data_IF_532188648472
#
_entry.id   IF_532188648472
#
_cell.length_a   1.000
_cell.length_b   1.000
_cell.length_c   1.000
_cell.angle_alpha   90.00
_cell.angle_beta   90.00
_cell.angle_gamma   90.00
#
_symmetry.space_group_name_H-M   'P 1'
#
loop_
_entity.id
_entity.type
_entity.pdbx_description
1 polymer ?
#
# COMPACT_ATOMS: atom_id res chain seq x y z
N UNK A 1 36.77 11.38 5.22
CA UNK A 1 34.83 11.18 5.10
C UNK A 1 34.38 11.57 6.13
N UNK A 2 33.29 11.85 6.17
CA UNK A 2 32.16 12.31 7.26
C UNK A 2 31.36 11.79 6.97
N UNK A 3 30.30 10.98 8.03
CA UNK A 3 29.41 10.11 8.21
C UNK A 3 28.27 10.93 8.81
N UNK A 4 27.23 11.08 8.13
CA UNK A 4 25.68 11.44 8.83
C UNK A 4 24.42 10.54 8.79
N UNK A 5 23.82 10.42 10.22
CA UNK A 5 22.65 10.37 10.15
C UNK A 5 21.51 11.02 9.20
N UNK A 6 20.65 10.88 8.35
CA UNK A 6 20.17 11.51 7.60
C UNK A 6 18.57 11.63 7.44
N UNK A 7 17.65 11.96 7.25
CA UNK A 7 15.72 11.83 6.95
C UNK A 7 15.40 12.06 7.86
N UNK A 8 14.81 10.48 7.56
CA UNK A 8 13.41 9.57 8.38
C UNK A 8 14.13 9.75 10.12
N UNK A 9 15.15 9.35 9.88
CA UNK A 9 15.61 8.98 11.16
C UNK A 9 15.78 9.97 12.60
N UNK A 10 16.46 10.98 12.18
CA UNK A 10 16.51 12.31 12.48
C UNK A 10 15.10 13.05 12.78
N UNK A 11 14.20 13.01 11.96
CA UNK A 11 12.76 13.40 12.20
C UNK A 11 11.80 12.75 13.09
N UNK A 12 12.49 11.26 13.15
CA UNK A 12 11.42 10.46 14.09
C UNK A 12 11.97 10.30 15.40
N UNK A 13 13.40 10.95 15.87
CA UNK A 13 14.00 10.53 16.60
C UNK A 13 13.35 12.19 17.37
N UNK A 14 13.41 13.72 16.61
CA UNK A 14 12.81 14.35 17.18
C UNK A 14 11.31 14.47 17.56
N UNK A 15 10.51 13.78 16.82
CA UNK A 15 8.84 12.90 17.44
C UNK A 15 9.25 12.73 18.09
N UNK A 16 10.37 12.12 19.12
CA UNK A 16 9.75 10.80 19.83
C UNK A 16 9.33 9.83 19.59
N UNK A 17 9.61 9.17 18.38
CA UNK A 17 9.09 8.07 17.58
C UNK A 17 9.93 7.11 17.11
N UNK A 18 9.47 5.58 17.32
CA UNK A 18 10.70 4.70 17.19
C UNK A 18 11.16 5.27 16.17
N UNK A 19 12.75 4.83 15.96
CA UNK A 19 13.60 5.08 14.66
C UNK A 19 13.93 2.66 14.40
N UNK A 20 13.49 2.42 13.56
CA UNK A 20 13.62 1.17 12.72
C UNK A 20 14.92 1.41 12.04
N UNK A 21 14.97 2.32 11.17
CA UNK A 21 15.91 2.19 9.95
C UNK A 21 16.08 3.51 9.81
N UNK A 22 17.73 3.34 9.93
CA UNK A 22 18.57 4.90 9.67
C UNK A 22 19.60 5.04 8.46
N UNK A 23 19.06 6.00 7.41
CA UNK A 23 19.72 5.88 5.95
C UNK A 23 21.23 7.07 6.87
N UNK A 24 22.27 6.56 6.27
CA UNK A 24 23.60 7.15 5.94
C UNK A 24 23.87 8.07 4.88
N UNK A 25 24.76 9.14 4.95
CA UNK A 25 25.17 9.98 3.82
C UNK A 25 26.62 10.10 3.97
N UNK A 26 27.58 9.89 3.17
CA UNK A 26 28.91 9.68 3.64
C UNK A 26 29.26 11.16 2.67
N UNK A 27 30.28 12.22 3.06
CA UNK A 27 31.04 12.83 2.19
C UNK A 27 32.18 13.17 2.39
N UNK A 28 33.05 13.09 1.07
CA UNK A 28 34.40 13.25 0.97
C UNK A 28 34.71 12.25 1.05
N UNK A 29 34.21 11.14 0.25
CA UNK A 29 34.48 10.21 0.11
C UNK A 29 34.28 9.06 -1.35
N UNK A 30 34.92 8.42 -2.14
CA UNK A 30 34.95 8.26 -3.23
C UNK A 30 34.38 6.83 -3.49
N UNK A 31 33.83 6.26 -4.25
CA UNK A 31 33.17 4.96 -4.52
C UNK A 31 34.17 3.47 -4.03
N UNK A 32 35.35 4.38 -4.46
CA UNK A 32 36.71 3.53 -4.31
C UNK A 32 37.57 3.33 -2.81
N UNK A 33 37.29 4.53 -1.74
CA UNK A 33 37.70 4.39 -1.05
C UNK A 33 36.43 4.03 -0.08
N UNK A 34 35.19 3.78 -0.10
CA UNK A 34 34.26 2.87 0.63
C UNK A 34 34.22 1.68 0.38
N UNK A 35 34.74 1.18 -0.98
CA UNK A 35 35.19 -0.31 -1.19
C UNK A 35 36.47 -0.58 -0.69
N UNK A 36 37.31 -0.06 -0.63
CA UNK A 36 38.65 -0.15 0.45
C UNK A 36 38.75 -0.09 1.84
N UNK A 37 37.22 0.29 2.16
CA UNK A 37 37.28 0.18 3.87
C UNK A 37 36.20 -1.02 3.99
N UNK A 38 35.73 -1.81 3.13
CA UNK A 38 35.27 -3.26 3.46
C UNK A 38 33.63 -2.98 2.86
N UNK A 39 33.19 -1.59 2.42
CA UNK A 39 31.67 -1.36 2.52
C UNK A 39 31.62 -1.91 0.92
N UNK A 40 29.86 -2.56 0.83
CA UNK A 40 29.86 -3.67 0.12
C UNK A 40 28.60 -3.09 -1.16
N UNK A 41 29.41 -2.19 -2.42
CA UNK A 41 28.08 -1.40 -3.12
C UNK A 41 26.82 -2.60 -3.48
N UNK A 42 25.83 -1.95 -3.42
CA UNK A 42 24.75 -2.69 -3.73
C UNK A 42 23.93 -1.72 -4.68
N UNK A 43 23.22 -2.64 -5.70
CA UNK A 43 22.52 -1.52 -6.78
C UNK A 43 23.49 -1.00 -8.00
N UNK A 44 22.66 -0.77 -9.02
CA UNK A 44 23.10 -0.79 -10.54
C UNK A 44 24.12 0.99 -10.57
N UNK A 45 22.43 1.60 -10.32
CA UNK A 45 22.45 3.20 -10.80
C UNK A 45 23.16 3.87 -9.66
N UNK A 46 22.87 3.65 -8.00
CA UNK A 46 23.36 4.40 -7.52
C UNK A 46 24.59 3.99 -6.00
N UNK A 47 25.31 4.77 -5.70
CA UNK A 47 26.20 4.49 -5.25
C UNK A 47 26.16 4.45 -3.48
N UNK A 48 24.92 3.10 -3.35
CA UNK A 48 24.66 2.78 -1.97
C UNK A 48 25.34 1.83 -1.54
N UNK A 49 25.62 1.63 -0.50
CA UNK A 49 26.64 0.65 0.22
C UNK A 49 26.09 0.25 1.25
N UNK A 50 26.42 -1.15 1.73
CA UNK A 50 26.08 -2.59 3.12
C UNK A 50 27.51 -1.97 3.46
N UNK A 51 27.43 -1.76 4.95
CA UNK A 51 28.52 -1.31 6.26
C UNK A 51 28.81 -3.01 6.41
N UNK A 52 30.24 -3.12 6.46
CA UNK A 52 30.68 -4.64 6.21
C UNK A 52 30.26 -5.61 8.03
N UNK A 53 29.47 -4.64 8.64
CA UNK A 53 29.48 -5.15 9.99
C UNK A 53 27.65 -4.94 10.47
N UNK A 54 27.39 -4.25 10.14
CA UNK A 54 25.96 -3.82 10.78
C UNK A 54 25.01 -3.98 9.48
N UNK A 55 25.08 -3.99 8.31
CA UNK A 55 24.68 -4.09 7.01
C UNK A 55 23.84 -3.19 6.73
N UNK A 56 24.28 -2.06 7.63
CA UNK A 56 22.98 -0.65 7.65
C UNK A 56 23.53 -0.28 5.78
N UNK A 57 22.57 0.62 5.26
CA UNK A 57 22.82 1.34 4.40
C UNK A 57 23.44 2.89 4.14
N UNK A 58 24.55 2.97 3.59
CA UNK A 58 25.43 4.02 3.19
C UNK A 58 25.55 4.78 1.83
N UNK A 59 25.22 6.00 2.13
CA UNK A 59 25.16 6.41 0.59
C UNK A 59 25.90 7.38 0.31
N UNK A 60 26.97 7.64 -1.01
CA UNK A 60 27.71 8.73 -1.01
C UNK A 60 26.80 9.84 -1.27
N UNK A 61 27.16 11.47 -0.75
CA UNK A 61 26.44 12.69 -0.81
C UNK A 61 26.65 12.73 -2.28
N UNK A 62 25.27 13.11 -3.07
CA UNK A 62 25.28 13.20 -4.34
C UNK A 62 24.52 14.23 -4.83
N UNK A 63 24.15 15.02 -6.18
CA UNK A 63 23.22 15.62 -6.82
C UNK A 63 22.75 14.79 -7.72
N UNK A 64 21.56 15.50 -7.85
CA UNK A 64 20.53 14.70 -9.10
C UNK A 64 20.37 15.77 -10.04
N UNK A 65 20.19 15.11 -11.29
CA UNK A 65 19.94 16.42 -12.47
C UNK A 65 19.10 15.34 -13.55
N UNK A 66 17.82 15.98 -13.47
CA UNK A 66 16.94 15.37 -14.61
C UNK A 66 17.41 15.95 -16.19
N UNK A 67 17.14 15.00 -16.84
CA UNK A 67 18.01 15.03 -18.15
C UNK A 67 16.80 14.48 -19.10
N UNK A 68 15.74 14.06 -18.55
CA UNK A 68 14.63 13.02 -19.26
C UNK A 68 13.65 12.77 -18.52
N UNK A 69 12.65 12.15 -19.23
CA UNK A 69 10.94 12.25 -18.69
C UNK A 69 11.16 10.49 -17.62
N UNK A 70 10.67 10.75 -16.81
CA UNK A 70 10.53 9.40 -16.03
C UNK A 70 11.66 8.98 -14.97
N UNK A 71 11.48 8.29 -14.20
CA UNK A 71 12.75 7.20 -13.45
C UNK A 71 14.41 7.51 -14.18
N UNK A 72 14.68 7.14 -15.35
CA UNK A 72 15.60 6.68 -16.12
C UNK A 72 16.19 7.90 -16.51
N UNK A 73 15.37 9.67 -16.40
CA UNK A 73 15.59 10.37 -17.18
C UNK A 73 16.85 11.30 -15.62
N UNK A 74 16.94 10.55 -14.31
CA UNK A 74 18.06 11.11 -13.46
C UNK A 74 18.98 10.88 -13.83
N UNK A 75 20.51 11.79 -13.73
CA UNK A 75 21.48 11.49 -13.54
C UNK A 75 21.91 12.12 -12.02
N UNK A 76 22.70 10.75 -11.77
CA UNK A 76 23.19 11.18 -10.02
C UNK A 76 24.70 11.50 -10.10
N UNK A 77 25.14 12.28 -9.92
CA UNK A 77 26.30 12.67 -9.81
C UNK A 77 27.01 12.33 -8.40
N UNK A 78 28.08 11.79 -8.22
CA UNK A 78 28.54 10.89 -6.73
C UNK A 78 30.15 11.47 -6.84
N UNK A 79 30.12 12.63 -6.08
CA UNK A 79 31.34 12.83 -6.01
C UNK A 79 32.02 13.35 -4.70
N UNK A 80 33.59 13.11 -4.19
CA UNK A 80 33.91 13.49 -2.63
C UNK A 80 33.69 15.44 -2.73
N UNK A 81 33.78 15.80 -3.96
CA UNK A 81 33.02 17.72 -3.50
C UNK A 81 31.90 17.80 -3.39
N UNK A 82 30.80 17.37 -3.47
CA UNK A 82 29.71 17.08 -3.07
C UNK A 82 29.19 17.20 -1.54
N UNK A 83 28.78 18.40 -1.29
CA UNK A 83 28.77 18.64 0.25
C UNK A 83 27.12 18.08 0.91
N UNK A 84 27.20 18.36 2.24
CA UNK A 84 26.05 17.76 2.74
C UNK A 84 24.82 18.29 2.69
N UNK A 85 24.88 19.79 2.46
CA UNK A 85 23.34 20.81 1.73
C UNK A 85 23.07 20.50 0.65
N UNK A 86 23.78 20.22 -0.18
CA UNK A 86 23.53 19.63 -1.83
C UNK A 86 23.01 18.06 -1.82
N UNK A 87 23.24 17.55 -0.77
CA UNK A 87 22.58 15.73 -0.98
C UNK A 87 21.27 16.43 -0.28
N UNK A 88 21.25 17.40 0.79
CA UNK A 88 19.70 17.54 1.59
C UNK A 88 18.61 17.98 0.61
N UNK A 89 19.79 19.19 -0.26
CA UNK A 89 18.61 20.04 -1.32
C UNK A 89 17.66 19.07 -1.88
N UNK A 90 18.46 18.34 -2.69
CA UNK A 90 17.62 17.27 -3.56
C UNK A 90 16.54 16.40 -2.77
N UNK A 91 16.14 16.57 -1.84
CA UNK A 91 15.12 15.70 -0.99
C UNK A 91 14.11 15.99 -1.06
N UNK A 92 13.17 15.65 -0.33
CA UNK A 92 11.30 15.38 -0.60
C UNK A 92 10.99 16.46 0.28
N UNK A 93 11.18 16.36 1.62
CA UNK A 93 10.76 17.64 2.24
C UNK A 93 11.61 18.01 3.50
N UNK A 94 11.29 19.32 4.35
CA UNK A 94 12.37 20.35 4.79
C UNK A 94 12.31 19.02 6.13
N UNK A 95 11.03 18.25 6.75
CA UNK A 95 11.41 17.47 8.03
C UNK A 95 12.42 16.14 7.79
N UNK A 96 12.48 15.60 5.96
CA UNK A 96 13.33 15.15 5.72
C UNK A 96 14.81 15.27 5.24
N UNK A 97 15.01 16.71 5.39
CA UNK A 97 16.25 17.22 4.44
C UNK A 97 17.10 17.84 5.78
N UNK A 98 17.13 16.83 7.26
CA UNK A 98 17.55 17.26 8.49
C UNK A 98 18.98 16.16 8.29
N UNK A 99 20.08 16.62 9.11
CA UNK A 99 20.82 15.66 9.04
C UNK A 99 21.86 15.41 10.97
N UNK A 100 22.46 14.62 11.20
CA UNK A 100 23.48 14.58 12.40
C UNK A 100 24.38 14.21 12.24
N UNK A 101 25.81 14.24 12.73
CA UNK A 101 27.14 13.55 12.58
C UNK A 101 27.35 12.49 13.36
N UNK A 102 27.69 11.63 12.64
CA UNK A 102 27.97 10.60 13.15
C UNK A 102 29.52 9.72 13.71
N UNK A 103 29.70 10.04 15.25
CA UNK A 103 31.09 9.79 15.75
C UNK A 103 31.38 7.81 15.21
N UNK A 104 33.08 7.54 16.12
CA UNK A 104 33.29 6.98 15.40
C UNK A 104 32.92 5.55 16.32
N UNK A 105 32.33 5.55 17.12
CA UNK A 105 31.40 5.08 18.09
C UNK A 105 29.85 4.29 17.25
N UNK A 106 29.82 4.82 16.41
CA UNK A 106 28.14 4.85 16.00
C UNK A 106 27.21 5.72 16.75
N UNK A 107 27.56 6.54 17.52
CA UNK A 107 26.32 7.74 18.27
C UNK A 107 26.35 8.95 17.66
N UNK A 108 25.44 9.68 17.33
CA UNK A 108 25.06 10.82 16.43
C UNK A 108 26.28 12.11 17.12
N UNK A 109 26.62 12.67 17.12
CA UNK A 109 26.79 13.68 17.77
C UNK A 109 27.03 15.09 17.05
N UNK A 110 26.97 16.30 17.91
CA UNK A 110 27.04 17.72 17.70
C UNK A 110 26.05 17.69 17.48
N UNK A 111 25.20 19.44 16.91
CA UNK A 111 23.94 19.46 16.29
C UNK A 111 23.20 19.25 15.53
N UNK A 112 22.20 19.03 15.26
CA UNK A 112 21.34 19.26 13.92
C UNK A 112 22.11 19.62 12.54
N UNK A 113 21.76 19.43 11.96
CA UNK A 113 22.59 20.19 10.30
C UNK A 113 21.12 20.30 9.38
N UNK A 114 20.55 21.94 9.88
CA UNK A 114 19.07 22.22 9.28
C UNK A 114 19.39 23.37 8.58
N UNK A 115 19.64 22.67 7.27
CA UNK A 115 19.90 24.25 6.27
C UNK A 115 18.44 24.63 5.86
N UNK A 116 17.50 24.05 6.15
CA UNK A 116 16.01 24.61 5.38
C UNK A 116 15.00 24.14 6.55
N UNK A 117 15.50 24.51 7.33
CA UNK A 117 14.39 24.67 8.70
C UNK A 117 13.09 23.49 8.87
N UNK A 118 14.10 22.18 8.88
CA UNK A 118 13.16 21.31 8.86
C UNK A 118 12.71 20.70 10.24
N UNK A 119 13.31 21.69 10.84
CA UNK A 119 13.04 21.67 13.17
C UNK A 119 11.61 22.83 13.23
N UNK A 120 11.49 23.90 12.35
CA UNK A 120 11.14 24.29 12.37
C UNK A 120 9.54 24.29 11.78
N UNK A 121 9.33 23.60 10.60
CA UNK A 121 8.50 22.74 10.10
C UNK A 121 7.66 21.52 10.51
N UNK A 122 8.75 20.93 11.39
CA UNK A 122 8.49 19.66 12.51
C UNK A 122 7.33 20.44 13.31
N UNK A 123 7.79 21.22 13.83
CA UNK A 123 7.11 21.86 15.30
C UNK A 123 5.78 22.83 14.68
N UNK A 124 5.88 23.15 13.67
CA UNK A 124 4.68 23.37 12.92
C UNK A 124 3.38 22.41 12.41
N UNK A 125 3.94 21.13 12.44
CA UNK A 125 3.02 20.26 11.87
C UNK A 125 2.75 20.52 10.26
N UNK A 126 4.31 20.66 9.59
CA UNK A 126 3.68 20.99 8.20
C UNK A 126 4.23 20.82 7.06
N UNK A 127 4.23 19.69 5.90
CA UNK A 127 4.44 19.43 4.89
C UNK A 127 4.82 20.56 3.88
N UNK A 128 6.25 20.94 3.85
CA UNK A 128 7.23 22.17 2.70
C UNK A 128 8.01 21.20 2.42
N UNK A 129 8.36 21.22 0.84
CA UNK A 129 9.16 20.96 0.07
C UNK A 129 10.31 21.78 0.11
N UNK A 130 11.70 21.02 0.14
CA UNK A 130 13.03 21.51 0.00
C UNK A 130 13.15 22.67 -0.82
N UNK A 131 13.12 22.64 -2.03
CA UNK A 131 13.64 23.21 -3.28
C UNK A 131 12.83 22.51 -4.42
N UNK A 132 12.94 24.08 -5.79
CA UNK A 132 12.21 23.90 -6.84
C UNK A 132 12.55 22.16 -7.81
N UNK A 133 13.65 21.64 -7.37
CA UNK A 133 13.86 20.76 -7.83
C UNK A 133 12.81 19.26 -7.46
N UNK A 134 12.19 20.07 -6.47
CA UNK A 134 10.58 18.80 -5.62
C UNK A 134 10.45 18.15 -7.01
N UNK A 135 9.86 19.62 -8.12
CA UNK A 135 8.74 19.01 -9.28
C UNK A 135 9.20 18.07 -10.60
N UNK A 136 10.24 17.77 -9.96
CA UNK A 136 11.49 16.53 -10.77
C UNK A 136 11.05 15.31 -10.87
N UNK A 137 10.67 15.18 -9.53
CA UNK A 137 10.11 13.89 -9.43
C UNK A 137 9.20 13.46 -8.83
N UNK A 138 7.97 13.01 -10.15
CA UNK A 138 6.58 12.96 -9.73
C UNK A 138 5.93 12.13 -8.59
N UNK A 139 6.52 11.26 -8.52
CA UNK A 139 6.86 10.00 -6.88
C UNK A 139 6.52 11.07 -5.72
N UNK A 140 7.26 12.22 -5.49
CA UNK A 140 7.17 12.64 -4.23
C UNK A 140 5.58 13.49 -4.05
N UNK A 141 4.67 13.30 -4.89
CA UNK A 141 3.40 13.61 -4.68
C UNK A 141 2.53 12.45 -3.95
N UNK A 142 2.73 11.38 -4.54
CA UNK A 142 2.72 10.17 -3.67
C UNK A 142 3.29 10.06 -2.06
N UNK A 143 4.77 10.23 -2.24
CA UNK A 143 5.39 10.25 -1.06
C UNK A 143 4.68 11.45 0.04
N UNK A 144 3.86 12.57 -0.02
CA UNK A 144 3.73 13.67 0.62
C UNK A 144 2.09 12.79 0.84
N UNK A 145 1.16 12.16 -0.13
CA UNK A 145 -0.24 11.67 0.29
C UNK A 145 0.74 10.64 1.27
N UNK A 146 1.00 9.31 1.25
CA UNK A 146 1.54 8.70 2.16
C UNK A 146 2.46 9.22 2.99
N UNK A 147 2.94 10.31 3.50
CA UNK A 147 3.19 10.92 5.05
C UNK A 147 1.92 11.66 5.70
N UNK A 148 0.89 11.75 4.66
CA UNK A 148 -0.36 12.57 5.08
C UNK A 148 -1.31 11.94 5.84
N UNK A 149 -1.21 10.24 5.20
CA UNK A 149 -2.09 9.05 6.05
C UNK A 149 -0.75 9.08 7.39
N UNK A 150 0.44 8.61 7.55
CA UNK A 150 1.19 8.41 8.26
C UNK A 150 1.27 9.54 9.56
N UNK A 151 1.23 11.00 9.11
CA UNK A 151 1.15 11.93 10.21
C UNK A 151 -0.10 13.16 10.06
N UNK A 152 -1.65 12.63 10.56
CA UNK A 152 -2.65 12.87 10.05
C UNK A 152 -2.70 14.60 10.16
N UNK A 153 -1.65 14.84 11.55
CA UNK A 153 -1.62 16.61 12.64
C UNK A 153 -1.36 17.16 10.83
N UNK A 154 -0.29 16.77 9.91
CA UNK A 154 0.29 17.26 9.37
C UNK A 154 -0.50 18.46 8.07
N UNK A 155 -0.12 19.79 7.45
CA UNK A 155 -1.15 19.82 6.52
C UNK A 155 0.09 20.24 5.53
N UNK A 156 -0.14 20.44 4.14
CA UNK A 156 0.40 20.81 3.29
C UNK A 156 0.51 21.92 3.22
N UNK A 157 2.33 22.87 3.04
CA UNK A 157 1.89 24.50 2.83
C UNK A 157 1.62 24.67 1.37
N UNK A 158 1.25 26.14 0.80
CA UNK A 158 0.67 26.06 0.12
C UNK A 158 1.74 26.33 -1.19
N UNK A 159 2.83 26.35 -1.24
CA UNK A 159 3.79 26.66 -1.90
C UNK A 159 4.30 25.15 -2.74
N UNK A 160 3.90 24.24 -1.62
CA UNK A 160 4.10 22.88 -2.13
C UNK A 160 2.72 21.81 -2.17
N UNK A 161 1.61 22.55 -1.66
CA UNK A 161 0.72 22.25 -2.91
C UNK A 161 0.57 23.08 -3.92
N UNK A 162 1.23 24.29 -4.72
CA UNK A 162 0.90 24.74 -5.72
C UNK A 162 1.82 23.24 -6.57
N UNK A 163 3.09 23.47 -6.13
CA UNK A 163 3.92 21.61 -6.97
C UNK A 163 3.44 21.12 -7.16
N UNK A 164 2.67 20.04 -6.60
CA UNK A 164 2.18 19.34 -6.47
C UNK A 164 0.76 19.18 -7.32
N UNK A 165 0.15 20.01 -7.47
CA UNK A 165 -0.66 20.70 -8.63
C UNK A 165 0.11 20.71 -10.50
N UNK A 166 1.00 21.53 -9.94
CA UNK A 166 1.74 21.70 -10.90
C UNK A 166 2.64 19.99 -12.03
N UNK A 167 2.89 19.38 -10.55
CA UNK A 167 2.91 17.99 -10.94
C UNK A 167 2.37 17.30 -11.97
N UNK A 168 0.74 17.47 -11.10
CA UNK A 168 -0.40 16.49 -11.92
C UNK A 168 -0.71 17.51 -13.44
N UNK A 169 -0.80 18.99 -13.66
CA UNK A 169 -1.00 19.31 -14.67
C UNK A 169 0.32 18.70 -15.87
N UNK A 170 1.68 18.91 -15.64
CA UNK A 170 2.86 18.64 -16.28
C UNK A 170 2.47 17.08 -17.02
N UNK A 171 1.67 16.00 -16.47
CA UNK A 171 1.04 14.53 -17.26
C UNK A 171 2.49 13.89 -16.81
N UNK A 172 3.51 13.82 -15.91
CA UNK A 172 4.30 13.51 -16.01
C UNK A 172 3.93 12.38 -14.58
N UNK A 173 2.92 12.19 -13.97
CA UNK A 173 2.39 10.91 -13.08
C UNK A 173 2.15 9.41 -14.31
N UNK A 174 1.99 10.25 -15.12
CA UNK A 174 1.69 8.85 -15.87
C UNK A 174 2.96 7.89 -16.45
N UNK A 175 4.10 8.40 -16.12
CA UNK A 175 5.41 8.38 -16.45
C UNK A 175 5.93 7.15 -15.53
N UNK A 176 5.28 7.19 -14.19
CA UNK A 176 5.84 6.36 -12.78
C UNK A 176 5.83 4.91 -13.38
N UNK A 177 6.64 4.16 -12.99
CA UNK A 177 6.77 2.61 -12.77
C UNK A 177 5.27 2.10 -12.16
N UNK A 178 4.85 1.04 -12.41
CA UNK A 178 3.73 0.71 -11.87
C UNK A 178 3.98 0.41 -10.07
N UNK A 179 5.30 -0.38 -10.14
CA UNK A 179 5.78 -0.99 -8.60
C UNK A 179 6.08 0.50 -7.93
N UNK A 180 6.56 1.52 -8.22
CA UNK A 180 6.41 2.85 -7.46
C UNK A 180 5.78 2.87 -6.71
N UNK A 181 3.93 3.26 -7.80
CA UNK A 181 2.83 3.57 -7.19
C UNK A 181 1.99 2.82 -6.19
N UNK A 182 2.50 1.35 -6.01
CA UNK A 182 1.83 0.40 -5.82
C UNK A 182 2.54 0.66 -4.03
N UNK A 183 3.32 0.75 -4.08
CA UNK A 183 4.61 0.59 -2.72
C UNK A 183 4.23 1.47 -2.39
N UNK A 184 3.87 3.34 -2.69
CA UNK A 184 3.54 4.01 -1.92
C UNK A 184 2.07 4.09 -1.51
N UNK A 185 0.95 3.66 -2.31
CA UNK A 185 0.07 3.27 -2.01
C UNK A 185 -0.15 2.86 -0.88
N UNK A 186 0.18 1.26 -1.46
CA UNK A 186 0.30 0.05 0.21
C UNK A 186 0.43 0.85 1.08
N UNK A 187 1.91 1.18 1.36
CA UNK A 187 2.34 2.03 2.56
C UNK A 187 1.25 2.99 3.10
N UNK A 188 1.05 3.94 2.41
CA UNK A 188 0.04 4.84 2.91
C UNK A 188 -2.00 4.16 3.46
N UNK A 189 -2.27 2.56 2.61
CA UNK A 189 -3.37 2.05 3.02
C UNK A 189 -3.09 1.77 4.28
N UNK A 190 -1.96 1.22 4.78
CA UNK A 190 -1.61 0.81 6.10
C UNK A 190 -1.14 1.81 7.22
N UNK A 191 -1.04 3.02 6.62
CA UNK A 191 -0.74 3.85 7.93
C UNK A 191 -1.67 3.95 8.69
N UNK A 192 -1.84 5.17 9.89
CA UNK A 192 -2.24 5.45 11.16
C UNK A 192 -3.60 6.02 10.14
N UNK A 193 -3.78 6.75 9.12
CA UNK A 193 -5.35 7.69 8.99
C UNK A 193 -5.16 7.33 7.07
N UNK A 194 -5.51 6.43 6.80
CA UNK A 194 -5.41 6.16 5.42
C UNK A 194 -6.05 7.36 4.40
N UNK A 195 -7.47 7.88 4.81
CA UNK A 195 -8.05 9.07 4.31
C UNK A 195 -7.60 10.03 3.93
N UNK A 196 -6.40 10.81 4.64
CA UNK A 196 -5.35 11.50 4.67
C UNK A 196 -4.74 11.39 3.67
N UNK A 197 -3.97 10.36 2.79
CA UNK A 197 -4.01 10.17 1.06
C UNK A 197 -4.59 10.54 0.42
N UNK A 198 -6.01 10.01 0.83
CA UNK A 198 -7.05 9.88 -0.52
C UNK A 198 -7.16 11.77 -0.65
N UNK A 199 -6.91 12.47 0.96
CA UNK A 199 -7.46 13.44 0.13
C UNK A 199 -6.15 14.61 -0.50
N UNK A 200 -5.10 14.23 -0.15
CA UNK A 200 -4.09 14.59 -0.95
C UNK A 200 -4.14 14.63 -2.81
N UNK A 201 -4.63 13.59 -2.75
CA UNK A 201 -4.78 13.00 -4.24
C UNK A 201 -5.77 13.43 -4.41
N UNK A 202 -6.86 13.99 -4.02
CA UNK A 202 -7.95 14.44 -4.48
C UNK A 202 -8.12 16.14 -4.44
N UNK A 203 -7.31 16.60 -3.58
CA UNK A 203 -6.88 18.54 -3.60
C UNK A 203 -6.13 18.71 -4.76
N UNK A 204 -5.08 17.42 -5.06
CA UNK A 204 -4.08 17.92 -6.16
C UNK A 204 -4.58 17.33 -7.55
N UNK A 205 -5.78 16.73 -7.68
CA UNK A 205 -6.63 16.12 -8.71
C UNK A 205 -5.63 14.50 -8.97
N UNK A 206 -4.72 14.67 -8.40
CA UNK A 206 -3.90 13.44 -8.69
C UNK A 206 -4.74 11.79 -8.85
N UNK A 207 -5.63 11.81 -7.95
CA UNK A 207 -7.05 11.13 -8.06
C UNK A 207 -7.22 10.45 -9.29
N UNK A 208 -8.05 11.20 -10.03
CA UNK A 208 -8.26 10.89 -11.59
C UNK A 208 -7.32 10.13 -12.46
N UNK A 209 -5.65 10.41 -12.34
CA UNK A 209 -4.47 9.47 -12.48
C UNK A 209 -4.18 8.16 -11.93
N UNK A 210 -4.54 8.29 -11.05
CA UNK A 210 -3.61 6.78 -10.04
C UNK A 210 -5.16 6.08 -9.41
N UNK A 211 -6.45 6.53 -8.84
CA UNK A 211 -7.26 5.83 -8.95
C UNK A 211 -8.18 5.43 -9.56
N UNK A 212 -8.69 3.93 -9.55
CA UNK A 212 -9.82 3.65 -10.55
C UNK A 212 -10.74 4.47 -10.29
N UNK A 213 -11.53 4.89 -11.88
CA UNK A 213 -12.49 6.30 -12.00
C UNK A 213 -13.40 6.27 -10.88
N UNK A 214 -14.37 4.78 -10.90
CA UNK A 214 -15.32 4.84 -10.28
C UNK A 214 -15.13 5.09 -8.57
N UNK A 215 -13.86 4.95 -7.88
CA UNK A 215 -13.04 5.36 -6.34
C UNK A 215 -12.88 6.68 -6.52
N UNK A 216 -12.24 7.44 -7.79
CA UNK A 216 -12.01 8.86 -7.77
C UNK A 216 -13.40 9.30 -7.79
N UNK A 217 -14.55 8.88 -8.47
CA UNK A 217 -16.19 9.46 -8.44
C UNK A 217 -16.92 9.61 -7.16
N UNK A 218 -16.42 8.43 -6.26
CA UNK A 218 -16.70 7.89 -5.09
C UNK A 218 -16.06 8.63 -4.36
N UNK A 219 -15.12 8.84 -4.30
CA UNK A 219 -14.52 10.14 -3.07
C UNK A 219 -14.40 11.36 -2.96
N UNK A 220 -15.23 11.94 -3.99
CA UNK A 220 -15.74 13.05 -3.83
C UNK A 220 -17.16 13.18 -3.40
N UNK A 221 -17.78 12.19 -3.24
CA UNK A 221 -18.70 12.59 -2.36
C UNK A 221 -18.78 12.01 -0.50
N UNK A 222 -18.98 12.98 0.14
CA UNK A 222 -18.78 13.52 1.62
C UNK A 222 -19.40 12.15 2.35
N UNK A 223 -20.54 11.75 1.98
CA UNK A 223 -21.07 10.11 2.63
C UNK A 223 -20.29 9.21 2.05
N UNK A 224 -19.67 9.41 1.23
CA UNK A 224 -18.56 8.05 0.65
C UNK A 224 -17.21 7.73 1.46
N UNK A 225 -17.14 9.18 1.95
CA UNK A 225 -15.34 9.56 2.80
C UNK A 225 -15.80 8.74 4.20
N UNK A 226 -17.08 9.39 5.24
CA UNK A 226 -17.24 8.97 6.05
C UNK A 226 -17.38 7.38 6.32
N UNK A 227 -18.15 6.84 5.62
CA UNK A 227 -18.50 5.48 5.58
C UNK A 227 -16.93 4.93 5.29
N UNK A 228 -16.28 5.06 4.44
CA UNK A 228 -14.95 4.55 3.94
C UNK A 228 -13.78 4.82 5.52
N UNK A 229 -14.25 5.90 6.46
CA UNK A 229 -13.15 5.76 7.24
C UNK A 229 -13.27 4.84 8.23
N UNK A 230 -15.11 4.97 8.26
CA UNK A 230 -15.64 4.25 9.70
C UNK A 230 -15.09 2.74 9.63
N UNK A 231 -15.14 2.49 8.06
CA UNK A 231 -14.93 1.03 7.67
C UNK A 231 -13.60 0.67 7.84
N UNK A 232 -12.58 1.49 7.82
CA UNK A 232 -11.38 1.44 7.57
C UNK A 232 -10.75 1.44 9.40
N UNK A 233 -11.07 2.14 10.03
CA UNK A 233 -11.08 2.23 11.71
C UNK A 233 -11.27 0.64 12.30
N UNK A 234 -12.34 0.01 11.45
CA UNK A 234 -12.55 -1.48 11.98
C UNK A 234 -11.85 -2.72 11.49
N UNK A 235 -11.17 -2.16 10.33
CA UNK A 235 -10.36 -3.21 9.42
C UNK A 235 -8.94 -3.77 9.91
N UNK A 236 -8.43 -2.71 11.19
CA UNK A 236 -7.05 -3.39 11.95
C UNK A 236 -6.33 -2.64 10.70
N UNK A 237 -5.11 -3.27 11.11
CA UNK A 237 -3.64 -2.93 9.53
C UNK A 237 -3.45 -3.63 8.73
N UNK A 238 -4.21 -4.74 8.62
CA UNK A 238 -4.30 -5.30 7.21
C UNK A 238 -4.11 -4.90 5.61
N UNK A 239 -3.41 -4.97 5.50
CA UNK A 239 -3.32 -4.63 3.39
C UNK A 239 -4.68 -4.98 2.97
N UNK A 240 -4.58 -6.24 2.66
CA UNK A 240 -5.75 -7.31 1.88
C UNK A 240 -7.20 -6.37 2.75
N UNK A 241 -7.18 -6.39 3.74
CA UNK A 241 -8.56 -6.03 4.58
C UNK A 241 -8.60 -4.48 4.22
N UNK A 242 -8.08 -3.63 3.87
CA UNK A 242 -8.02 -2.43 3.92
C UNK A 242 -8.12 -2.51 2.35
N UNK A 243 -7.40 -2.87 1.65
CA UNK A 243 -7.86 -2.63 0.38
C UNK A 243 -8.85 -2.89 -0.48
N UNK A 244 -9.81 -4.30 -0.11
CA UNK A 244 -11.14 -5.15 0.04
C UNK A 244 -11.89 -3.94 0.37
N UNK A 245 -11.89 -3.06 1.58
CA UNK A 245 -12.80 -1.73 1.67
C UNK A 245 -12.66 -1.10 0.94
N UNK A 246 -11.88 -0.20 0.65
CA UNK A 246 -11.60 0.90 -0.30
C UNK A 246 -12.14 0.25 -1.59
N UNK A 247 -12.07 -0.65 -1.79
CA UNK A 247 -12.35 -1.44 -3.44
C UNK A 247 -13.70 -2.12 -3.66
N UNK A 248 -14.63 -1.97 -2.13
CA UNK A 248 -15.92 -3.34 -1.89
C UNK A 248 -16.75 -2.56 -2.76
N UNK A 249 -17.02 -1.10 -2.86
CA UNK A 249 -18.04 -1.02 -4.12
C UNK A 249 -17.79 -0.57 -5.31
N UNK A 250 -16.42 -1.12 -5.75
CA UNK A 250 -16.42 -1.25 -7.60
C UNK A 250 -16.44 -2.84 -8.07
N UNK A 251 -16.99 -2.49 -9.09
CA UNK A 251 -17.12 -4.16 -10.19
C UNK A 251 -15.52 -4.94 -9.57
N UNK A 252 -15.64 -6.13 -9.80
CA UNK A 252 -14.01 -7.33 -9.80
C UNK A 252 -13.63 -6.71 -11.10
N UNK A 253 -14.71 -6.49 -11.93
CA UNK A 253 -13.19 -6.19 -13.39
C UNK A 253 -12.67 -5.00 -13.50
N UNK A 254 -13.16 -4.16 -12.65
CA UNK A 254 -12.68 -2.65 -12.96
C UNK A 254 -11.17 -2.79 -11.54
N UNK A 255 -11.39 -3.61 -10.41
CA UNK A 255 -10.40 -3.83 -9.67
C UNK A 255 -8.98 -4.79 -10.33
N UNK A 256 -9.86 -5.85 -11.21
CA UNK A 256 -8.13 -6.12 -12.07
C UNK A 256 -7.65 -5.34 -12.64
N UNK A 257 -8.46 -4.89 -13.35
CA UNK A 257 -7.59 -3.88 -14.53
C UNK A 257 -6.46 -2.64 -13.81
N UNK A 258 -7.21 -2.38 -12.84
CA UNK A 258 -6.28 -1.00 -12.07
C UNK A 258 -5.17 -1.97 -11.66
N UNK A 259 -5.58 -3.42 -10.87
CA UNK A 259 -4.52 -4.22 -10.05
C UNK A 259 -2.99 -4.56 -10.76
N UNK A 260 -3.99 -4.81 -12.03
CA UNK A 260 -2.93 -5.14 -13.37
C UNK A 260 -1.79 -4.10 -13.70
N UNK A 261 -2.38 -2.94 -13.44
CA UNK A 261 -1.76 -1.67 -13.68
C UNK A 261 -1.31 -1.21 -13.23
N UNK A 262 -1.10 -0.87 -11.70
CA UNK A 262 -0.46 -1.04 -11.15
C UNK A 262 0.39 -2.13 -9.86
N UNK A 263 0.26 -3.05 -10.72
CA UNK A 263 1.56 -4.07 -10.32
C UNK A 263 1.24 -4.53 -8.72
N UNK A 264 -0.42 -4.22 -8.66
CA UNK A 264 -1.07 -4.61 -7.30
C UNK A 264 -0.08 -6.71 -6.98
N UNK A 265 -0.04 -7.23 -5.96
CA UNK A 265 0.22 -8.42 -5.66
C UNK A 265 -1.35 -8.98 -5.62
N UNK A 266 -1.26 -10.74 -6.41
CA UNK A 266 -2.17 -11.03 -6.88
C UNK A 266 -3.18 -11.19 -5.64
N UNK A 267 -2.64 -12.08 -4.46
CA UNK A 267 -3.34 -12.07 -3.34
C UNK A 267 -4.54 -10.88 -2.63
N UNK A 268 -3.55 -9.78 -2.70
CA UNK A 268 -3.99 -8.69 -2.73
C UNK A 268 -5.28 -8.23 -3.72
N UNK A 269 -5.30 -8.57 -4.73
CA UNK A 269 -6.36 -8.00 -6.04
C UNK A 269 -7.48 -9.20 -5.75
N UNK A 270 -7.04 -10.37 -5.62
CA UNK A 270 -7.84 -11.70 -5.74
C UNK A 270 -8.86 -11.43 -4.34
N UNK A 271 -8.54 -11.08 -2.97
CA UNK A 271 -9.11 -10.79 -1.91
C UNK A 271 -10.45 -9.84 -2.46
N UNK A 272 -9.63 -8.55 -2.60
CA UNK A 272 -10.40 -7.41 -3.15
C UNK A 272 -11.47 -7.92 -3.89
N UNK A 273 -11.24 -8.53 -4.70
CA UNK A 273 -12.08 -8.66 -6.17
C UNK A 273 -13.38 -9.42 -5.38
N UNK A 274 -13.19 -10.36 -4.60
CA UNK A 274 -13.87 -11.17 -4.22
C UNK A 274 -14.57 -11.19 -2.92
N UNK A 275 -14.25 -9.80 -2.21
CA UNK A 275 -15.20 -9.25 -1.12
C UNK A 275 -15.59 -8.13 -2.22
N UNK A 276 -15.59 -8.03 -3.13
CA UNK A 276 -16.68 -6.44 -4.38
C UNK A 276 -17.65 -7.75 -4.41
N UNK A 277 -17.24 -9.03 -4.88
CA UNK A 277 -18.23 -10.11 -5.64
C UNK A 277 -19.35 -10.35 -4.17
N UNK A 278 -18.64 -10.54 -2.93
CA UNK A 278 -19.24 -10.93 -2.28
C UNK A 278 -20.87 -9.59 -1.75
N UNK A 279 -20.13 -8.69 -1.72
CA UNK A 279 -20.77 -6.88 -1.61
C UNK A 279 -22.03 -6.86 -2.80
N UNK A 280 -21.87 -7.44 -3.42
CA UNK A 280 -22.86 -7.44 -4.95
C UNK A 280 -23.81 -8.04 -4.21
N UNK A 281 -23.62 -9.74 -4.00
CA UNK A 281 -24.19 -11.05 -3.16
C UNK A 281 -25.18 -9.78 -2.28
N UNK A 282 -24.34 -9.43 -1.00
CA UNK A 282 -25.27 -9.15 0.03
C UNK A 282 -26.23 -7.73 -0.48
N UNK A 283 -26.05 -7.02 -1.43
CA UNK A 283 -26.61 -6.34 -1.88
C UNK A 283 -27.98 -6.49 -2.63
N UNK A 284 -27.52 -7.88 -3.11
CA UNK A 284 -29.11 -8.43 -3.89
C UNK A 284 -29.76 -9.11 -2.38
N UNK A 285 -29.07 -9.38 -1.34
CA UNK A 285 -30.25 -9.65 -0.55
C UNK A 285 -29.67 -8.96 0.74
N UNK A 286 -30.77 -8.03 0.99
CA UNK A 286 -30.32 -6.99 2.06
C UNK A 286 -31.05 -7.30 3.03
N UNK A 287 -31.85 -8.29 3.59
CA UNK A 287 -32.59 -8.97 4.15
C UNK A 287 -31.47 -10.56 4.98
N UNK A 288 -30.92 -10.85 4.16
CA UNK A 288 -30.10 -11.88 4.29
C UNK A 288 -30.91 -13.23 3.89
N UNK A 289 -31.89 -13.01 3.27
CA UNK A 289 -32.66 -14.18 2.21
C UNK A 289 -32.23 -14.48 1.09
N UNK A 290 -30.50 -15.29 1.49
CA UNK A 290 -30.20 -15.69 0.27
C UNK A 290 -30.75 -16.72 -0.35
N UNK A 291 -30.11 -16.65 -1.68
CA UNK A 291 -30.61 -18.23 -2.63
C UNK A 291 -29.35 -18.95 -2.82
N UNK A 292 -29.57 -20.31 -2.44
CA UNK A 292 -28.73 -21.01 -1.93
C UNK A 292 -27.72 -21.49 -3.17
N UNK A 293 -28.08 -21.35 -4.50
CA UNK A 293 -27.78 -21.79 -6.34
C UNK A 293 -26.59 -20.32 -5.97
N UNK A 294 -27.25 -19.04 -6.00
CA UNK A 294 -25.87 -17.78 -5.33
C UNK A 294 -25.04 -17.66 -5.03
N UNK A 295 -24.99 -18.27 -3.17
CA UNK A 295 -24.18 -18.70 -2.17
C UNK A 295 -23.20 -19.83 -2.77
N UNK A 296 -23.12 -20.52 -3.50
CA UNK A 296 -22.68 -21.66 -4.07
C UNK A 296 -21.53 -21.04 -5.54
N UNK A 297 -22.48 -20.43 -6.02
CA UNK A 297 -21.76 -19.44 -6.89
C UNK A 297 -20.27 -18.69 -6.30
N UNK A 298 -20.93 -17.90 -5.33
CA UNK A 298 -19.94 -17.16 -4.64
C UNK A 298 -18.97 -18.01 -3.97
N UNK A 299 -19.11 -19.06 -3.67
CA UNK A 299 -18.14 -19.76 -2.92
C UNK A 299 -17.11 -20.63 -3.56
N UNK A 300 -17.62 -21.22 -4.97
CA UNK A 300 -16.87 -21.89 -5.78
C UNK A 300 -15.83 -20.61 -6.66
N UNK A 301 -16.57 -19.44 -6.46
CA UNK A 301 -15.65 -18.56 -7.14
C UNK A 301 -14.76 -18.01 -6.24
N UNK A 302 -15.20 -17.88 -5.13
CA UNK A 302 -13.83 -17.63 -3.88
C UNK A 302 -12.80 -18.54 -3.49
N UNK A 303 -13.07 -20.35 -4.17
CA UNK A 303 -12.22 -21.29 -3.75
C UNK A 303 -11.82 -21.39 -2.55
N UNK A 304 -13.56 -21.86 -2.20
CA UNK A 304 -13.50 -22.41 -0.56
C UNK A 304 -13.05 -23.34 -0.54
N UNK A 305 -13.31 -24.53 -1.28
CA UNK A 305 -13.15 -25.74 -1.62
C UNK A 305 -11.33 -26.28 -1.27
N UNK A 306 -10.44 -25.34 -1.58
CA UNK A 306 -9.26 -25.27 -1.87
C UNK A 306 -8.66 -24.07 -0.91
N UNK A 307 -9.36 -22.80 -0.76
CA UNK A 307 -8.87 -21.90 0.04
C UNK A 307 -9.98 -21.29 1.24
N UNK A 308 -9.94 -22.28 2.03
CA UNK A 308 -10.88 -22.13 2.87
C UNK A 308 -10.72 -20.77 3.79
N UNK A 309 -9.40 -20.55 4.73
CA UNK A 309 -9.14 -19.67 5.47
C UNK A 309 -9.10 -18.10 4.69
N UNK A 310 -9.58 -18.35 3.45
CA UNK A 310 -9.21 -16.90 2.83
C UNK A 310 -11.29 -16.93 2.93
N UNK A 311 -11.82 -17.72 2.48
CA UNK A 311 -13.38 -17.57 2.74
C UNK A 311 -13.58 -17.10 3.70
N UNK A 312 -13.27 -17.98 5.43
CA UNK A 312 -13.44 -17.37 6.35
C UNK A 312 -12.87 -15.97 6.20
N UNK A 313 -11.85 -15.57 6.05
CA UNK A 313 -11.14 -14.08 6.45
C UNK A 313 -12.11 -13.35 6.20
N UNK A 314 -12.45 -13.11 4.67
CA UNK A 314 -14.12 -12.62 3.83
C UNK A 314 -15.11 -12.48 4.53
N UNK A 315 -15.07 -13.37 5.20
CA UNK A 315 -17.06 -13.01 6.04
C UNK A 315 -16.58 -12.93 7.21
N UNK A 316 -15.13 -13.21 8.04
CA UNK A 316 -15.08 -12.59 9.33
C UNK A 316 -15.09 -10.66 8.75
N UNK A 317 -14.27 -10.54 7.60
CA UNK A 317 -14.14 -9.19 7.82
C UNK A 317 -15.76 -8.26 7.54
N UNK A 318 -16.14 -8.90 6.55
CA UNK A 318 -17.97 -8.40 6.15
C UNK A 318 -18.71 -8.60 7.37
N UNK A 319 -18.73 -9.23 8.71
CA UNK A 319 -19.30 -9.72 10.16
C UNK A 319 -18.87 -7.97 10.45
N UNK A 320 -17.57 -7.72 10.52
CA UNK A 320 -17.16 -6.60 11.27
C UNK A 320 -17.43 -5.49 10.96
N UNK A 321 -17.80 -5.22 9.63
CA UNK A 321 -18.56 -4.48 8.76
C UNK A 321 -20.01 -4.41 9.22
N UNK A 322 -20.49 -5.12 9.92
CA UNK A 322 -21.91 -4.95 9.78
C UNK A 322 -23.21 -5.69 8.94
N UNK A 323 -22.01 -6.36 8.04
CA UNK A 323 -22.84 -6.80 6.77
C UNK A 323 -23.64 -8.10 7.04
N UNK A 324 -25.07 -8.63 6.88
CA UNK A 324 -25.51 -9.56 7.14
C UNK A 324 -25.21 -11.08 6.75
N UNK A 325 -24.31 -11.18 6.95
CA UNK A 325 -23.42 -12.60 6.75
C UNK A 325 -23.50 -13.80 7.55
N UNK A 326 -24.59 -14.00 8.32
CA UNK A 326 -24.65 -14.72 9.55
C UNK A 326 -24.89 -16.14 8.70
N UNK A 327 -26.12 -16.08 8.08
CA UNK A 327 -26.10 -17.38 7.18
C UNK A 327 -25.24 -17.84 6.42
N UNK A 328 -24.67 -16.85 5.33
CA UNK A 328 -23.19 -17.66 4.96
C UNK A 328 -21.98 -17.86 5.36
N UNK A 329 -22.03 -17.41 7.00
CA UNK A 329 -21.14 -18.44 7.69
C UNK A 329 -21.86 -19.65 8.02
N UNK A 330 -22.72 -19.63 8.81
CA UNK A 330 -23.70 -21.13 8.65
C UNK A 330 -23.51 -22.38 7.72
N UNK A 331 -23.73 -21.37 6.53
CA UNK A 331 -23.83 -22.16 5.00
C UNK A 331 -22.09 -23.05 4.46
N UNK A 332 -21.16 -22.12 5.03
CA UNK A 332 -19.81 -22.28 4.42
C UNK A 332 -19.96 -23.27 5.71
N UNK A 333 -19.71 -23.44 7.00
CA UNK A 333 -19.84 -24.83 7.97
C UNK A 333 -20.47 -25.83 7.48
N UNK A 334 -21.26 -25.83 7.13
CA UNK A 334 -22.22 -26.52 6.90
C UNK A 334 -21.55 -27.87 5.26
N UNK A 335 -21.56 -26.72 4.41
CA UNK A 335 -20.73 -27.34 3.08
C UNK A 335 -19.83 -27.90 3.03
N UNK A 336 -18.55 -27.76 4.38
CA UNK A 336 -17.39 -27.62 4.82
C UNK A 336 -17.81 -29.06 5.37
N UNK A 337 -18.42 -29.14 6.33
CA UNK A 337 -18.67 -30.71 7.18
C UNK A 337 -19.08 -32.14 6.25
N UNK A 338 -19.27 -31.92 5.21
CA UNK A 338 -20.15 -32.94 3.95
C UNK A 338 -18.46 -33.90 3.82
N UNK A 339 -19.15 -34.95 4.27
CA UNK A 339 -17.65 -36.00 4.15
C UNK A 339 -17.84 -36.58 2.61
N UNK A 340 -16.75 -36.43 2.01
CA UNK A 340 -16.30 -36.96 0.90
C UNK A 340 -16.64 -38.12 0.50
N UNK A 341 -15.69 -39.00 1.73
CA UNK A 341 -16.38 -40.36 0.92
C UNK A 341 -17.64 -41.02 0.84
N UNK A 342 -18.85 -40.35 1.46
CA UNK A 342 -20.16 -40.90 1.62
C UNK A 342 -20.86 -40.24 -0.18
N UNK A 343 -20.21 -39.04 -0.20
CA UNK A 343 -21.17 -38.39 -1.49
C UNK A 343 -20.25 -39.21 -2.45
N UNK A 344 -18.94 -39.74 -2.40
CA UNK A 344 -18.70 -40.75 -3.74
C UNK A 344 -19.34 -41.69 -3.90
N UNK A 345 -19.62 -42.77 -2.29
CA UNK A 345 -20.08 -43.75 -2.30
C UNK A 345 -21.66 -43.51 -2.84
N UNK A 346 -22.85 -41.95 -2.84
CA UNK A 346 -23.38 -42.52 -3.21
C UNK A 346 -23.66 -42.33 -4.74
N UNK A 347 -22.19 -42.11 -5.24
CA UNK A 347 -22.44 -42.38 -6.97
C UNK A 347 -22.40 -43.63 -7.52
N UNK A 348 -22.98 -43.80 -8.57
CA UNK A 348 -23.20 -45.46 -8.83
C UNK A 348 -21.91 -45.79 -9.43
N UNK A 349 -21.50 -47.13 -9.03
CA UNK A 349 -20.41 -47.89 -9.11
C UNK A 349 -19.58 -47.65 -10.51
N UNK A 350 -20.08 -47.79 -11.58
CA UNK A 350 -19.63 -47.09 -13.34
C UNK A 350 -19.59 -45.64 -13.09
N UNK A 351 -20.23 -44.98 -12.37
CA UNK A 351 -19.56 -43.79 -12.86
C UNK A 351 -18.72 -43.50 -11.91
N UNK A 352 -18.11 -44.09 -10.80
CA UNK A 352 -17.10 -43.26 -9.89
C UNK A 352 -15.60 -42.98 -10.45
N UNK A 353 -15.35 -43.45 -11.76
CA UNK A 353 -14.47 -43.02 -12.74
C UNK A 353 -14.83 -41.57 -13.55
N UNK A 354 -15.83 -41.66 -13.66
CA UNK A 354 -16.44 -40.24 -14.24
C UNK A 354 -15.93 -38.51 -13.66
N UNK A 355 -15.46 -37.95 -14.02
CA UNK A 355 -14.88 -37.00 -13.16
C UNK A 355 -16.53 -36.02 -13.34
N UNK A 356 -16.75 -35.69 -13.96
CA UNK A 356 -18.30 -34.96 -14.67
C UNK A 356 -19.29 -35.23 -13.81
N UNK A 357 -19.54 -37.11 -13.55
CA UNK A 357 -20.49 -37.22 -12.65
C UNK A 357 -20.17 -37.00 -10.60
N UNK A 358 -19.06 -37.36 -10.74
CA UNK A 358 -18.66 -36.79 -9.17
C UNK A 358 -18.34 -35.34 -9.21
N UNK A 359 -18.21 -34.19 -10.00
CA UNK A 359 -18.45 -33.16 -9.61
C UNK A 359 -19.38 -32.99 -9.59
N UNK A 360 -20.59 -33.28 -10.62
CA UNK A 360 -22.41 -32.89 -9.88
C UNK A 360 -22.98 -33.50 -8.47
N UNK A 361 -21.69 -34.69 -8.34
CA UNK A 361 -22.43 -35.21 -7.19
C UNK A 361 -22.12 -34.44 -5.71
N UNK A 362 -20.90 -33.60 -5.99
CA UNK A 362 -20.70 -32.48 -5.15
C UNK A 362 -21.36 -31.25 -5.40
N UNK A 363 -21.35 -30.80 -6.37
CA UNK A 363 -22.26 -29.28 -6.41
C UNK A 363 -23.38 -29.89 -6.09
N UNK A 364 -24.12 -30.95 -6.25
CA UNK A 364 -25.42 -31.44 -5.70
C UNK A 364 -25.48 -31.26 -4.31
N UNK A 365 -24.50 -32.16 -3.45
CA UNK A 365 -24.41 -31.75 -1.92
C UNK A 365 -24.26 -30.98 -1.49
N UNK A 366 -23.47 -30.23 -1.80
CA UNK A 366 -22.82 -28.62 -1.30
C UNK A 366 -24.17 -27.67 -1.55
N UNK A 367 -25.05 -27.42 -2.45
CA UNK A 367 -26.24 -27.14 -2.64
C UNK A 367 -26.94 -27.56 -1.86
N UNK A 368 -27.18 -28.64 -1.64
CA UNK A 368 -28.21 -29.50 -0.58
C UNK A 368 -27.59 -28.71 1.05
N UNK A 369 -26.60 -28.86 1.11
CA UNK A 369 -26.29 -28.30 2.40
C UNK A 369 -26.50 -27.12 2.82
N UNK A 370 -26.45 -26.12 1.57
CA UNK A 370 -26.51 -25.04 1.68
C UNK A 370 -27.78 -24.49 1.88
N UNK A 371 -28.64 -25.03 1.00
CA UNK A 371 -30.14 -24.68 1.46
C UNK A 371 -30.70 -25.15 2.80
N UNK A 372 -30.15 -26.05 3.40
CA UNK A 372 -30.32 -26.60 4.72
C UNK A 372 -29.83 -25.40 6.11
N UNK A 373 -28.80 -25.03 5.25
CA UNK A 373 -28.23 -23.94 6.25
C UNK A 373 -29.24 -22.47 6.22
N UNK A 374 -29.49 -22.35 5.16
CA UNK A 374 -30.03 -21.08 4.83
C UNK A 374 -31.45 -20.58 5.59
N UNK A 375 -32.28 -21.88 5.60
CA UNK A 375 -33.47 -22.17 5.58
C UNK A 375 -33.42 -22.63 7.57
N UNK A 376 -32.17 -22.05 8.21
CA UNK A 376 -32.34 -22.35 9.83
C UNK A 376 -32.11 -21.27 10.28
N UNK A 377 -31.70 -20.08 9.57
CA UNK A 377 -31.27 -18.60 9.91
C UNK A 377 -32.91 -17.66 9.60
N UNK A 378 -33.60 -18.37 9.23
CA UNK A 378 -34.99 -17.49 8.81
C UNK A 378 -36.15 -18.12 9.53
#
# INVERSE_FOLDING_TARGET
>A
MKVYAVGGAIRDTLMGLPVNDVDYVVVGSSVEEMVAQGFRPVGKDFPVFLHPETQAEYALARTERKTGKGYKGFHFYADPTVSLEEDLERRDLTINAMAQEVGPDGKWIGPIIDPYNGQEDLAAKVFRHVSDAFAEDPLRLLRIARFAARFPEFSVADETLFALKAIVQSGELSALSAERIWQELARGLVAHKPMHMFQVLLNTGAANTILPSTLSALLVEESFREGLIKSLEIAGNSLDERCAIVLMDLPASEIRSWADTIRMPIEVRDFSEIFSDLRVLINQYPDGSYQAADVLAWFNRADLWRKPDRVQMLLNLAQKLGLPVSALILAMRKAQSLNTADIIAGVEAQDRSNGERIGGAFESARLAAITAAINLDL
#
